data_IF_238399373648
#
_entry.id   IF_238399373648
#
_cell.length_a   1.000
_cell.length_b   1.000
_cell.length_c   1.000
_cell.angle_alpha   90.00
_cell.angle_beta   90.00
_cell.angle_gamma   90.00
#
_symmetry.space_group_name_H-M   'P 1'
#
loop_
_entity.id
_entity.type
_entity.pdbx_description
1 polymer ?
#
# COMPACT_ATOMS: atom_id res chain seq x y z
N UNK A 1 -3.95 17.79 -39.63
CA UNK A 1 -4.81 16.58 -40.63
C UNK A 1 -3.90 15.33 -39.82
N UNK A 2 -3.00 14.69 -40.39
CA UNK A 2 -1.99 13.56 -40.35
C UNK A 2 -1.40 13.92 -38.70
N UNK A 3 -0.92 14.67 -38.05
CA UNK A 3 -0.35 15.15 -37.16
C UNK A 3 -1.54 15.12 -36.03
N UNK A 4 -2.69 15.99 -36.16
CA UNK A 4 -3.75 15.66 -35.16
C UNK A 4 -4.28 14.45 -34.66
N UNK A 5 -4.49 13.39 -35.74
CA UNK A 5 -5.00 11.77 -36.18
C UNK A 5 -3.81 11.19 -34.72
N UNK A 6 -2.48 11.57 -35.32
CA UNK A 6 -1.47 10.77 -34.31
C UNK A 6 -1.56 10.91 -32.95
N UNK A 7 -1.45 12.54 -32.55
CA UNK A 7 -2.11 12.90 -31.29
C UNK A 7 -3.17 12.18 -30.55
N UNK A 8 -4.21 12.65 -31.33
CA UNK A 8 -5.19 11.53 -30.89
C UNK A 8 -5.36 10.10 -30.34
N UNK A 9 -4.98 9.82 -31.01
CA UNK A 9 -3.72 7.77 -31.55
C UNK A 9 -3.17 7.72 -29.86
N UNK A 10 -2.35 8.64 -29.93
CA UNK A 10 -1.62 8.87 -28.64
C UNK A 10 -2.19 8.74 -27.13
N UNK A 11 -2.77 10.19 -27.33
CA UNK A 11 -3.58 10.20 -25.89
C UNK A 11 -5.07 9.04 -25.62
N UNK A 12 -5.57 8.61 -26.86
CA UNK A 12 -6.22 7.44 -26.69
C UNK A 12 -5.46 6.40 -25.80
N UNK A 13 -3.87 5.46 -26.10
CA UNK A 13 -3.23 4.60 -25.79
C UNK A 13 -2.96 4.70 -24.27
N UNK A 14 -2.92 6.27 -24.15
CA UNK A 14 -2.09 6.90 -22.36
C UNK A 14 -3.58 6.72 -21.68
N UNK A 15 -4.82 7.23 -22.19
CA UNK A 15 -5.68 6.91 -21.22
C UNK A 15 -6.14 5.89 -21.19
N UNK A 16 -6.05 4.71 -22.35
CA UNK A 16 -6.24 3.36 -21.77
C UNK A 16 -5.45 2.70 -20.48
N UNK A 17 -4.30 2.67 -20.31
CA UNK A 17 -3.01 2.30 -19.55
C UNK A 17 -3.06 2.64 -18.56
N UNK A 18 -3.52 4.37 -18.33
CA UNK A 18 -3.78 4.51 -17.09
C UNK A 18 -4.86 4.19 -16.43
N UNK A 19 -6.12 4.04 -17.12
CA UNK A 19 -7.60 3.72 -16.94
C UNK A 19 -7.36 1.62 -16.21
N UNK A 20 -6.33 1.30 -17.28
CA UNK A 20 -5.94 0.00 -15.90
C UNK A 20 -4.99 0.04 -14.85
N UNK A 21 -3.96 1.10 -14.67
CA UNK A 21 -3.23 1.20 -13.77
C UNK A 21 -4.19 1.37 -12.60
N UNK A 22 -5.22 2.83 -12.97
CA UNK A 22 -6.05 2.75 -11.56
C UNK A 22 -6.73 1.45 -11.17
N UNK A 23 -7.18 1.24 -12.21
CA UNK A 23 -8.14 0.00 -11.44
C UNK A 23 -7.82 -0.85 -10.68
N UNK A 24 -6.52 -1.22 -11.28
CA UNK A 24 -5.52 -2.00 -10.54
C UNK A 24 -5.24 -1.49 -8.93
N UNK A 25 -4.92 -0.76 -8.68
CA UNK A 25 -4.83 0.25 -7.51
C UNK A 25 -6.14 0.04 -6.79
N UNK A 26 -7.29 0.73 -7.36
CA UNK A 26 -8.29 0.62 -6.80
C UNK A 26 -8.99 -0.53 -6.22
N UNK A 27 -8.42 -1.79 -7.06
CA UNK A 27 -8.54 -2.99 -6.36
C UNK A 27 -7.49 -3.54 -5.11
N UNK A 28 -6.55 -2.88 -5.39
CA UNK A 28 -5.53 -3.78 -3.86
C UNK A 28 -6.27 -2.33 -2.73
N UNK A 29 -6.40 -1.37 -3.00
CA UNK A 29 -7.28 -0.32 -1.96
C UNK A 29 -8.65 -1.26 -1.39
N UNK A 30 -9.42 -1.85 -1.95
CA UNK A 30 -10.44 -2.33 -1.68
C UNK A 30 -10.38 -3.90 -1.04
N UNK A 31 -8.94 -4.20 -1.26
CA UNK A 31 -8.47 -5.82 -0.89
C UNK A 31 -7.79 -5.64 0.54
N UNK A 32 -7.25 -4.37 0.74
CA UNK A 32 -6.60 -4.00 1.95
C UNK A 32 -7.81 -3.82 3.11
N UNK A 33 -8.59 -2.73 2.69
CA UNK A 33 -10.02 -2.62 3.50
C UNK A 33 -10.71 -3.96 3.60
N UNK A 34 -11.00 -4.67 2.52
CA UNK A 34 -11.82 -5.84 3.21
C UNK A 34 -10.90 -6.60 4.42
N UNK A 35 -9.84 -6.54 4.22
CA UNK A 35 -8.80 -7.50 5.20
C UNK A 35 -8.69 -6.67 6.62
N UNK A 36 -9.17 -5.15 6.57
CA UNK A 36 -9.12 -4.43 7.65
C UNK A 36 -10.62 -5.05 8.35
N UNK A 37 -11.84 -5.38 7.66
CA UNK A 37 -13.00 -5.60 7.97
C UNK A 37 -13.15 -7.12 8.85
N UNK A 38 -12.27 -7.50 7.93
CA UNK A 38 -11.52 -9.29 8.79
C UNK A 38 -10.89 -9.16 10.08
N UNK A 39 -10.10 -7.97 10.41
CA UNK A 39 -9.13 -8.02 11.27
C UNK A 39 -9.78 -7.57 12.45
N UNK A 40 -11.00 -6.56 12.71
CA UNK A 40 -12.14 -6.34 13.76
C UNK A 40 -12.07 -7.55 14.36
N UNK A 41 -12.46 -8.71 13.70
CA UNK A 41 -12.93 -9.92 14.12
C UNK A 41 -11.74 -11.03 14.37
N UNK A 42 -10.98 -11.05 13.43
CA UNK A 42 -9.98 -11.99 13.57
C UNK A 42 -8.69 -11.46 13.55
N UNK A 43 -8.32 -11.66 14.82
CA UNK A 43 -6.66 -10.97 15.52
C UNK A 43 -5.34 -11.35 15.27
N UNK A 44 -5.89 -13.18 14.41
CA UNK A 44 -4.69 -13.69 13.78
C UNK A 44 -4.43 -12.98 12.58
N UNK A 45 -4.86 -12.14 11.68
CA UNK A 45 -4.70 -11.29 10.77
C UNK A 45 -4.09 -10.01 10.79
N UNK A 46 -4.13 -9.48 12.43
CA UNK A 46 -3.52 -8.39 12.60
C UNK A 46 -2.02 -8.28 11.89
N UNK A 47 -1.45 -9.13 11.91
CA UNK A 47 0.15 -8.64 11.64
C UNK A 47 0.03 -8.40 9.80
N UNK A 48 -0.62 -9.07 9.64
CA UNK A 48 -0.73 -9.58 8.28
C UNK A 48 -0.92 -7.99 7.57
N UNK A 49 -2.15 -7.67 8.40
CA UNK A 49 -2.90 -6.76 8.14
C UNK A 49 -2.11 -4.85 8.59
N UNK A 50 -1.19 -5.07 9.22
CA UNK A 50 -0.20 -4.15 9.55
C UNK A 50 0.68 -3.93 8.42
N UNK A 51 0.91 -4.42 7.81
CA UNK A 51 2.01 -5.01 6.83
C UNK A 51 0.96 -4.25 5.64
N UNK A 52 -0.35 -4.39 5.35
CA UNK A 52 -0.65 -3.92 4.18
C UNK A 52 -1.28 -2.40 4.42
N UNK A 53 -1.16 -1.95 5.47
CA UNK A 53 -1.87 -0.36 5.91
C UNK A 53 -0.49 0.33 5.61
N UNK A 54 0.74 -0.67 5.46
CA UNK A 54 2.24 0.27 5.61
C UNK A 54 1.95 1.12 4.25
N UNK A 55 1.72 -0.03 2.90
CA UNK A 55 1.96 0.84 1.80
C UNK A 55 0.24 1.56 1.30
N UNK A 56 -0.90 1.58 2.17
CA UNK A 56 -1.34 2.28 1.98
C UNK A 56 -1.69 3.65 1.28
N UNK A 57 -0.50 4.56 2.06
CA UNK A 57 -0.30 5.72 1.37
C UNK A 57 0.35 5.93 0.19
N UNK A 58 1.44 4.94 0.08
CA UNK A 58 1.69 4.72 -1.70
C UNK A 58 0.79 4.65 -2.65
N UNK A 59 -0.20 3.59 -2.47
CA UNK A 59 -1.49 2.68 -3.13
C UNK A 59 -1.86 4.38 -3.69
N UNK A 60 -2.70 5.13 -2.64
CA UNK A 60 -3.16 6.38 -2.38
C UNK A 60 -2.35 7.67 -2.96
N UNK A 61 -1.53 7.75 -3.49
CA UNK A 61 -0.45 8.29 -3.95
C UNK A 61 -0.42 7.58 -5.68
N UNK A 62 -0.67 6.61 -5.98
CA UNK A 62 -0.44 6.45 -7.28
C UNK A 62 -1.90 6.62 -7.75
N UNK A 63 -2.93 6.06 -7.30
CA UNK A 63 -4.60 6.21 -7.47
C UNK A 63 -4.30 7.67 -8.18
N UNK A 64 -3.95 8.94 -7.37
CA UNK A 64 -4.46 9.85 -7.44
C UNK A 64 -3.50 10.41 -8.83
N UNK A 65 -2.30 9.95 -8.85
CA UNK A 65 -1.21 10.78 -10.05
C UNK A 65 -2.09 9.72 -11.48
N UNK A 66 -2.69 8.34 -11.72
CA UNK A 66 -3.32 7.82 -12.46
C UNK A 66 -4.64 8.69 -12.83
N UNK A 67 -5.81 8.83 -12.00
CA UNK A 67 -6.80 9.57 -11.93
C UNK A 67 -6.63 10.95 -12.10
N UNK A 68 -5.42 11.83 -11.63
CA UNK A 68 -5.14 13.08 -12.53
C UNK A 68 -4.85 12.67 -14.27
N UNK A 69 -3.93 12.04 -14.12
CA UNK A 69 -4.04 11.88 -15.57
C UNK A 69 -4.99 11.13 -16.59
N UNK A 70 -5.48 9.91 -16.39
CA UNK A 70 -6.50 10.14 -16.75
C UNK A 70 -8.20 11.23 -17.05
N UNK A 71 -7.81 12.27 -15.98
CA UNK A 71 -9.00 13.22 -16.22
C UNK A 71 -8.21 14.09 -17.26
N UNK A 72 -7.06 14.28 -17.46
CA UNK A 72 -6.28 15.18 -18.26
C UNK A 72 -6.60 14.89 -19.53
N UNK A 73 -6.10 13.02 -20.12
CA UNK A 73 -6.52 12.32 -21.27
C UNK A 73 -8.06 12.96 -21.83
N UNK A 74 -9.04 12.57 -20.65
CA UNK A 74 -10.13 12.60 -20.98
C UNK A 74 -10.66 13.96 -21.45
N UNK A 75 -10.14 15.72 -20.58
CA UNK A 75 -10.05 17.04 -21.24
C UNK A 75 -9.80 17.21 -22.46
N UNK A 76 -8.75 16.30 -22.90
CA UNK A 76 -7.36 16.47 -24.23
C UNK A 76 -8.46 15.84 -25.34
N UNK A 77 -9.30 15.30 -24.97
CA UNK A 77 -10.21 14.57 -26.11
C UNK A 77 -11.55 14.65 -25.45
N UNK A 78 -12.02 15.60 -25.12
CA UNK A 78 -13.06 16.76 -24.81
C UNK A 78 -14.45 15.42 -24.34
N UNK A 79 -13.92 14.22 -23.57
CA UNK A 79 -14.75 13.71 -22.71
C UNK A 79 -15.02 13.38 -21.22
N UNK A 80 -14.80 15.00 -20.79
CA UNK A 80 -15.11 15.01 -19.33
C UNK A 80 -15.84 14.84 -18.47
N UNK A 81 -17.03 14.72 -19.26
CA UNK A 81 -18.13 13.93 -18.60
C UNK A 81 -18.09 12.26 -18.45
N UNK A 82 -17.04 11.87 -18.82
CA UNK A 82 -17.14 10.60 -18.53
C UNK A 82 -16.21 10.21 -17.39
N UNK A 83 -15.20 11.00 -16.79
CA UNK A 83 -14.80 11.42 -15.31
C UNK A 83 -15.76 11.36 -14.34
N UNK A 84 -15.83 10.52 -13.19
CA UNK A 84 -16.07 10.29 -11.77
C UNK A 84 -15.72 10.94 -10.65
N UNK A 85 -15.96 12.30 -10.57
CA UNK A 85 -15.39 12.89 -9.20
C UNK A 85 -15.82 12.01 -7.59
N UNK A 86 -16.15 10.95 -7.77
CA UNK A 86 -17.11 10.45 -6.35
C UNK A 86 -16.23 9.43 -6.26
N UNK A 87 -15.44 8.95 -7.30
CA UNK A 87 -14.52 7.85 -7.38
C UNK A 87 -13.23 7.94 -5.81
N UNK A 88 -12.78 8.83 -6.57
CA UNK A 88 -12.33 9.78 -5.55
C UNK A 88 -12.11 9.60 -3.96
N UNK A 89 -13.00 10.38 -3.63
CA UNK A 89 -13.61 10.23 -2.10
C UNK A 89 -13.77 9.22 -1.68
N UNK A 90 -14.61 8.14 -2.43
CA UNK A 90 -14.86 6.88 -2.18
C UNK A 90 -13.59 6.31 -1.90
N UNK A 91 -12.60 6.16 -2.32
CA UNK A 91 -11.07 5.55 -2.07
C UNK A 91 -10.63 6.40 -1.02
N UNK A 92 -10.61 7.43 -1.13
CA UNK A 92 -9.99 8.52 0.48
C UNK A 92 -10.89 7.23 1.57
N UNK A 93 -12.21 7.28 1.77
CA UNK A 93 -12.69 6.68 2.52
C UNK A 93 -12.73 5.54 3.22
N UNK A 94 -11.92 4.57 2.22
CA UNK A 94 -11.53 2.88 2.15
C UNK A 94 -10.39 3.34 2.99
N UNK A 95 -9.63 4.40 2.47
CA UNK A 95 -8.32 4.43 3.01
C UNK A 95 -8.09 4.42 4.52
N UNK A 96 -8.90 5.79 4.83
CA UNK A 96 -9.26 6.36 5.97
C UNK A 96 -9.81 5.57 6.98
N UNK A 97 -10.61 4.83 6.53
CA UNK A 97 -11.58 3.65 7.69
C UNK A 97 -10.11 2.08 7.88
N UNK A 98 -9.52 1.79 6.55
CA UNK A 98 -8.70 0.79 6.73
C UNK A 98 -7.23 1.60 8.01
N UNK A 99 -6.88 2.32 7.96
CA UNK A 99 -5.79 3.26 8.62
C UNK A 99 -6.30 3.09 10.36
N UNK A 100 -7.43 3.61 10.84
CA UNK A 100 -8.46 3.82 11.67
C UNK A 100 -8.76 2.40 12.14
N UNK A 101 -9.16 1.29 11.65
CA UNK A 101 -8.96 -0.13 12.12
C UNK A 101 -7.72 -0.52 12.53
N UNK A 102 -6.50 0.03 12.16
CA UNK A 102 -5.38 -0.43 12.28
C UNK A 102 -4.85 0.53 14.32
N UNK A 103 -5.39 1.03 13.91
CA UNK A 103 -5.31 2.11 15.16
C UNK A 103 -6.08 1.43 16.31
N UNK A 104 -7.07 0.71 15.88
CA UNK A 104 -8.15 0.09 17.13
C UNK A 104 -7.64 -1.08 17.53
N UNK A 105 -6.70 -1.93 16.69
CA UNK A 105 -6.42 -3.14 16.98
C UNK A 105 -5.04 -2.93 17.60
N UNK A 106 -4.04 -2.06 17.75
CA UNK A 106 -2.88 -1.66 19.01
C UNK A 106 -3.24 -0.51 19.50
N UNK A 107 -2.46 -0.82 20.98
CA UNK A 107 -2.01 -2.08 21.76
C UNK A 107 -2.64 -2.50 22.86
N UNK A 108 -3.75 -3.96 22.33
CA UNK A 108 -4.61 -4.53 22.75
C UNK A 108 -3.33 -5.62 23.62
N UNK A 109 -1.78 -4.91 24.31
CA UNK A 109 -1.48 -5.57 24.34
C UNK A 109 0.09 -5.65 25.07
N UNK A 110 -0.27 -4.76 27.02
CA UNK A 110 1.27 -4.59 27.54
C UNK A 110 0.36 -4.59 28.56
N UNK A 111 -0.28 -6.26 28.82
CA UNK A 111 -0.47 -7.15 30.04
C UNK A 111 0.19 -7.99 29.76
N UNK A 112 1.54 -8.36 28.88
CA UNK A 112 2.68 -9.10 30.09
C UNK A 112 2.36 -9.14 31.72
N UNK A 113 1.03 -9.16 31.78
CA UNK A 113 1.12 -9.71 33.93
C UNK A 113 3.10 -10.40 34.32
N UNK A 114 3.99 -8.97 34.45
CA UNK A 114 4.91 -8.95 35.24
C UNK A 114 4.14 -10.10 36.29
N UNK A 115 5.02 -11.49 36.65
CA UNK A 115 5.00 -11.93 38.27
C UNK A 115 5.76 -11.12 39.09
N UNK A 116 4.99 -9.93 39.76
CA UNK A 116 5.32 -8.98 40.42
C UNK A 116 5.51 -10.35 42.24
N UNK A 117 6.52 -10.86 42.05
CA UNK A 117 6.90 -11.46 43.28
C UNK A 117 7.31 -10.24 44.54
N UNK A 118 6.71 -10.06 45.27
CA UNK A 118 6.48 -9.63 46.22
C UNK A 118 7.38 -10.49 47.44
N UNK A 119 8.30 -10.68 47.56
CA UNK A 119 8.76 -11.43 49.27
C UNK A 119 10.19 -10.38 49.21
N UNK A 120 9.39 -9.73 50.11
CA UNK A 120 9.91 -8.88 51.46
C UNK A 120 10.97 -9.82 52.38
N UNK A 121 12.19 -8.95 52.32
CA UNK A 121 13.58 -8.95 53.22
C UNK A 121 14.03 -10.33 53.93
N UNK A 122 15.93 -9.71 54.18
CA UNK A 122 16.40 -9.44 54.98
C UNK A 122 17.73 -9.07 54.52
N UNK A 123 18.65 -8.64 54.76
CA UNK A 123 19.93 -7.57 54.96
C UNK A 123 20.67 -8.25 55.03
N UNK A 124 22.30 -7.49 55.18
CA UNK A 124 23.47 -7.65 53.77
C UNK A 124 24.56 -8.35 54.91
N UNK A 125 25.62 -9.22 54.47
CA UNK A 125 26.95 -9.74 54.73
C UNK A 125 27.24 -10.60 54.15
N UNK A 126 28.84 -9.72 53.83
CA UNK A 126 30.12 -10.89 53.68
C UNK A 126 30.35 -10.90 51.80
N UNK A 127 31.45 -10.51 51.61
CA UNK A 127 32.70 -10.51 50.45
C UNK A 127 33.03 -12.00 50.91
N UNK A 128 32.87 -12.87 49.76
CA UNK A 128 34.36 -13.52 49.03
C UNK A 128 34.43 -13.94 47.92
N UNK A 129 35.75 -13.89 47.68
CA UNK A 129 36.41 -14.07 46.48
C UNK A 129 36.45 -15.37 45.43
N UNK A 130 36.60 -14.94 44.06
CA UNK A 130 37.20 -15.97 43.32
C UNK A 130 38.28 -17.04 43.44
N UNK A 131 38.39 -18.00 43.33
CA UNK A 131 39.25 -18.75 42.70
C UNK A 131 39.01 -19.72 41.14
N UNK A 132 39.31 -19.07 39.93
CA UNK A 132 39.90 -19.55 38.79
C UNK A 132 40.46 -20.92 38.90
N UNK A 133 40.46 -21.80 37.97
CA UNK A 133 41.25 -22.46 37.15
C UNK A 133 41.10 -23.53 36.20
N UNK A 134 41.44 -23.24 35.10
CA UNK A 134 42.42 -24.55 33.73
C UNK A 134 41.43 -25.19 33.42
N UNK A 135 41.08 -25.89 31.84
CA UNK A 135 42.14 -26.11 31.08
C UNK A 135 41.91 -26.30 29.37
N UNK A 136 43.04 -25.70 28.96
CA UNK A 136 43.30 -25.65 27.00
C UNK A 136 42.97 -27.40 26.88
N UNK A 137 42.25 -27.92 25.50
CA UNK A 137 42.65 -28.65 24.84
C UNK A 137 42.04 -28.34 23.31
N UNK A 138 43.39 -28.42 22.35
CA UNK A 138 43.04 -28.78 20.92
C UNK A 138 41.73 -29.03 20.43
N UNK A 139 41.59 -27.95 19.16
CA UNK A 139 42.30 -28.24 17.74
C UNK A 139 42.16 -28.71 16.33
N UNK A 140 41.41 -28.22 15.74
CA UNK A 140 41.26 -29.21 14.04
C UNK A 140 40.99 -28.31 13.31
N UNK A 141 41.62 -27.93 12.18
CA UNK A 141 41.01 -27.30 10.91
C UNK A 141 40.88 -28.03 9.88
N UNK A 142 40.13 -28.08 9.10
CA UNK A 142 39.40 -28.37 7.74
C UNK A 142 38.48 -28.49 7.42
N UNK A 143 37.66 -28.49 6.20
CA UNK A 143 37.79 -27.81 4.87
C UNK A 143 36.98 -27.79 3.91
N UNK A 144 36.70 -26.74 3.04
CA UNK A 144 35.70 -26.32 2.49
C UNK A 144 35.36 -27.33 0.99
N UNK A 145 34.69 -28.23 0.58
CA UNK A 145 34.50 -27.77 -0.28
C UNK A 145 32.72 -26.80 -0.52
N UNK A 146 32.44 -25.94 -1.87
CA UNK A 146 32.47 -25.63 -3.27
C UNK A 146 32.02 -26.92 -4.01
N UNK A 147 30.97 -26.11 -4.76
CA UNK A 147 29.97 -27.35 -5.58
C UNK A 147 28.72 -26.51 -6.18
N UNK A 148 28.69 -25.71 -6.83
CA UNK A 148 28.57 -25.81 -8.50
C UNK A 148 26.86 -26.38 -8.63
N UNK A 149 26.10 -25.99 -8.88
CA UNK A 149 24.98 -25.89 -10.03
C UNK A 149 24.21 -27.19 -10.63
N UNK A 150 23.26 -27.54 -10.40
CA UNK A 150 22.21 -28.51 -11.66
C UNK A 150 20.94 -27.56 -11.84
N UNK A 151 20.48 -26.97 -12.71
CA UNK A 151 19.15 -27.13 -13.11
C UNK A 151 18.55 -28.47 -13.51
N UNK A 152 17.67 -28.68 -12.69
CA UNK A 152 16.47 -29.80 -13.45
C UNK A 152 15.18 -29.49 -14.13
N UNK A 153 15.22 -28.77 -15.14
CA UNK A 153 13.54 -28.77 -15.91
C UNK A 153 12.91 -30.41 -16.34
N UNK A 154 11.97 -30.48 -15.62
CA UNK A 154 10.60 -31.25 -15.61
C UNK A 154 10.10 -30.80 -16.45
N UNK A 155 10.50 -30.88 -17.96
CA UNK A 155 8.77 -30.80 -19.07
C UNK A 155 8.66 -32.43 -19.11
N UNK A 156 7.15 -32.48 -18.68
CA UNK A 156 6.31 -33.21 -19.26
C UNK A 156 5.00 -33.34 -18.88
N UNK A 157 3.76 -32.17 -19.96
CA UNK A 157 2.91 -33.20 -20.40
C UNK A 157 1.82 -33.75 -20.25
N UNK A 158 0.56 -33.27 -20.08
CA UNK A 158 -0.44 -33.84 -20.06
C UNK A 158 -1.48 -33.08 -20.68
N UNK A 159 -2.04 -33.84 -21.40
CA UNK A 159 -3.20 -32.75 -22.21
C UNK A 159 -4.01 -33.82 -21.45
N UNK A 160 -5.05 -33.33 -20.81
CA UNK A 160 -6.54 -33.29 -21.20
C UNK A 160 -7.71 -32.41 -21.37
N UNK A 161 -8.18 -32.50 -22.78
CA UNK A 161 -9.37 -31.51 -23.44
C UNK A 161 -10.52 -31.72 -22.56
N UNK A 162 -11.07 -31.15 -22.08
CA UNK A 162 -12.45 -31.27 -21.81
C UNK A 162 -13.29 -29.74 -21.93
N UNK A 163 -14.30 -29.88 -23.44
CA UNK A 163 -14.82 -28.64 -23.39
C UNK A 163 -15.94 -29.06 -22.73
N UNK A 164 -16.50 -27.86 -22.41
CA UNK A 164 -17.67 -27.86 -21.75
C UNK A 164 -18.57 -26.16 -22.33
N UNK A 165 -19.53 -27.01 -23.29
CA UNK A 165 -20.46 -26.09 -23.91
C UNK A 165 -21.24 -25.04 -22.80
N UNK A 166 -21.21 -24.15 -22.75
CA UNK A 166 -22.06 -23.33 -21.90
C UNK A 166 -22.64 -21.97 -22.55
N UNK A 167 -24.01 -22.21 -22.89
CA UNK A 167 -24.99 -21.36 -22.99
C UNK A 167 -25.07 -19.84 -23.25
N UNK A 168 -25.54 -19.29 -24.25
CA UNK A 168 -25.87 -18.15 -24.41
C UNK A 168 -26.88 -17.55 -23.89
N UNK A 169 -27.28 -17.09 -22.47
CA UNK A 169 -28.07 -16.46 -21.91
C UNK A 169 -28.05 -15.16 -22.00
N UNK A 170 -28.91 -14.57 -23.37
CA UNK A 170 -29.13 -13.16 -23.22
C UNK A 170 -29.97 -12.92 -21.79
N UNK A 171 -29.52 -12.07 -21.51
CA UNK A 171 -30.15 -11.10 -20.56
C UNK A 171 -30.18 -9.39 -20.57
N UNK A 172 -31.67 -9.25 -21.31
CA UNK A 172 -31.77 -7.72 -21.31
C UNK A 172 -32.90 -7.49 -20.15
N UNK A 173 -31.97 -6.46 -19.11
CA UNK A 173 -32.88 -5.34 -18.72
C UNK A 173 -32.00 -4.49 -17.59
N UNK A 174 -31.82 -3.23 -18.84
CA UNK A 174 -33.62 -1.96 -18.23
C UNK A 174 -33.33 -1.70 -16.80
N UNK A 175 -32.42 -0.39 -16.65
CA UNK A 175 -33.08 0.36 -15.52
C UNK A 175 -32.99 2.21 -15.43
N UNK A 176 -33.22 2.90 -16.70
CA UNK A 176 -33.24 3.89 -16.64
C UNK A 176 -32.98 4.63 -15.00
N UNK A 177 -32.09 5.59 -14.73
CA UNK A 177 -31.98 5.76 -13.60
C UNK A 177 -31.87 7.24 -13.98
N UNK A 178 -32.86 8.72 -14.22
CA UNK A 178 -32.66 9.80 -14.01
C UNK A 178 -32.20 10.56 -13.15
N UNK A 179 -30.70 10.71 -13.34
CA UNK A 179 -29.99 11.87 -12.47
C UNK A 179 -30.12 13.08 -12.80
N UNK A 180 -31.56 13.77 -11.39
CA UNK A 180 -31.55 15.35 -11.82
C UNK A 180 -30.04 15.83 -11.19
N UNK A 181 -29.65 16.66 -11.60
CA UNK A 181 -28.90 17.70 -11.66
C UNK A 181 -29.17 18.99 -10.77
N UNK A 182 -29.61 19.49 -9.48
CA UNK A 182 -29.67 20.55 -8.97
C UNK A 182 -28.53 20.52 -7.90
N UNK A 183 -28.10 21.49 -7.92
CA UNK A 183 -27.15 22.45 -7.10
C UNK A 183 -25.30 21.49 -6.40
N UNK A 184 -24.89 21.96 -7.50
CA UNK A 184 -23.44 22.34 -6.86
C UNK A 184 -23.21 23.72 -7.37
N UNK A 185 -23.37 24.45 -6.05
CA UNK A 185 -22.78 26.06 -6.07
C UNK A 185 -21.48 25.79 -5.93
N UNK A 186 -20.87 26.72 -6.99
CA UNK A 186 -19.31 27.16 -7.54
C UNK A 186 -19.03 28.03 -5.82
N UNK A 187 -18.68 27.87 -4.91
CA UNK A 187 -17.93 28.46 -3.82
C UNK A 187 -16.03 28.46 -4.67
N UNK A 188 -16.40 29.98 -5.67
CA UNK A 188 -15.06 30.39 -6.00
C UNK A 188 -13.69 30.38 -4.39
N UNK A 189 -12.89 29.54 -4.74
CA UNK A 189 -12.15 29.80 -3.75
C UNK A 189 -10.59 30.33 -4.37
N UNK A 190 -10.72 31.56 -4.57
CA UNK A 190 -9.92 32.74 -5.29
C UNK A 190 -8.58 32.81 -3.93
N UNK A 191 -7.55 31.71 -4.03
CA UNK A 191 -6.49 32.02 -3.32
C UNK A 191 -5.47 33.11 -3.81
N UNK A 192 -5.03 34.15 -3.16
CA UNK A 192 -3.64 34.83 -3.78
C UNK A 192 -2.40 33.93 -3.16
N UNK A 193 -1.69 34.26 -4.18
CA UNK A 193 -0.32 34.13 -4.13
C UNK A 193 0.54 35.10 -3.29
N UNK A 194 0.92 35.06 -2.00
CA UNK A 194 2.11 36.03 -1.66
C UNK A 194 2.85 35.11 -0.79
N UNK A 195 4.26 35.18 -1.12
CA UNK A 195 5.47 35.17 -0.31
C UNK A 195 5.99 33.76 -0.05
N UNK A 196 6.52 33.48 -0.99
CA UNK A 196 7.57 32.13 -0.32
C UNK A 196 9.18 33.58 -0.42
N UNK A 197 9.49 33.67 1.19
CA UNK A 197 10.28 34.39 1.37
C UNK A 197 11.70 33.32 1.62
N UNK A 198 12.69 33.56 0.39
CA UNK A 198 14.07 32.44 1.15
C UNK A 198 15.10 33.32 2.04
N UNK A 199 14.89 32.33 3.32
CA UNK A 199 16.03 33.24 3.77
C UNK A 199 17.56 32.39 3.85
N UNK A 200 18.27 32.65 2.93
CA UNK A 200 19.64 32.31 3.05
C UNK A 200 20.64 33.44 4.03
N UNK A 201 20.62 32.17 5.31
CA UNK A 201 21.98 33.50 5.96
C UNK A 201 23.50 33.16 5.58
N UNK A 202 24.18 34.58 6.20
CA UNK A 202 25.44 34.23 5.69
C UNK A 202 26.25 33.58 6.61
N UNK A 203 27.23 32.69 5.87
CA UNK A 203 28.17 31.89 6.98
C UNK A 203 29.37 33.17 6.64
N UNK A 204 29.75 33.58 8.32
CA UNK A 204 30.84 33.96 8.26
C UNK A 204 32.16 33.51 8.86
N UNK A 205 33.28 33.45 8.48
CA UNK A 205 34.28 32.06 8.34
C UNK A 205 34.92 33.33 9.40
N UNK A 206 35.35 33.15 10.39
CA UNK A 206 36.96 33.81 11.21
C UNK A 206 38.38 33.49 10.95
N UNK A 207 38.98 34.05 10.17
CA UNK A 207 40.11 34.01 10.35
C UNK A 207 40.79 33.27 12.39
N UNK A 208 42.37 32.88 11.53
CA UNK A 208 43.50 32.60 12.72
C UNK A 208 44.44 33.29 12.00
#
# INVERSE_FOLDING_TARGET
MAEDEERLRRITRVLKLNTVKRATVIAQIQSVYNMAVRARTDHSLASVYFFYVADLDSLWHELVSFDMTVLNCLFELNRVDEYSPALRSSMRELVDVSKTVLAQIGPMGTEFTAPSNVSSKAHPTTCESIPSTSTTVSGQRTVVPSGRFSNVLSSSTSVFGITPAVSRTTVKQSSNREYNMSDCNLLYLRLPLTRLGFALGPVVMSPM
#
